data_IF_156565460179
#
_entry.id   IF_156565460179
#
_cell.length_a   1.000
_cell.length_b   1.000
_cell.length_c   1.000
_cell.angle_alpha   90.00
_cell.angle_beta   90.00
_cell.angle_gamma   90.00
#
_symmetry.space_group_name_H-M   'P 1'
#
loop_
_entity.id
_entity.type
_entity.pdbx_description
1 polymer ?
#
# COMPACT_ATOMS: atom_id res chain seq x y z
N UNK A 1 9.50 10.02 12.82
CA UNK A 1 10.68 9.46 12.49
C UNK A 1 10.19 8.75 11.46
N UNK A 2 10.52 8.45 10.32
CA UNK A 2 9.96 8.01 9.04
C UNK A 2 9.74 6.45 9.11
N UNK A 3 10.77 5.90 9.62
CA UNK A 3 10.27 4.44 9.69
C UNK A 3 9.19 3.71 10.40
N UNK A 4 8.99 4.77 10.87
CA UNK A 4 7.50 4.30 11.93
C UNK A 4 5.63 4.50 11.14
N UNK A 5 6.32 5.38 10.01
CA UNK A 5 5.09 5.65 8.83
C UNK A 5 4.46 4.21 8.89
N UNK A 6 3.40 3.74 8.24
CA UNK A 6 2.57 2.74 7.93
C UNK A 6 2.47 1.37 8.84
N UNK A 7 3.41 1.73 10.07
CA UNK A 7 3.48 1.01 10.96
C UNK A 7 2.43 -0.12 11.36
N UNK A 8 1.25 0.25 11.36
CA UNK A 8 -0.13 -0.40 11.42
C UNK A 8 -0.41 -1.30 10.96
N UNK A 9 -0.84 -0.78 9.27
CA UNK A 9 -0.59 -1.46 7.95
C UNK A 9 0.02 -2.47 8.23
N UNK A 10 1.62 -2.40 8.53
CA UNK A 10 2.52 -3.48 7.98
C UNK A 10 2.25 -4.52 8.95
N UNK A 11 2.13 -4.12 10.43
CA UNK A 11 1.61 -5.29 11.36
C UNK A 11 0.08 -5.98 11.24
N UNK A 12 -0.65 -5.73 10.91
CA UNK A 12 -1.81 -6.19 10.08
C UNK A 12 -1.82 -6.85 9.15
N UNK A 13 -0.65 -6.75 7.79
CA UNK A 13 -0.58 -7.41 6.87
C UNK A 13 0.43 -8.86 7.70
N UNK A 14 1.27 -8.34 8.56
CA UNK A 14 1.51 -9.49 9.49
C UNK A 14 1.13 -10.45 9.99
N UNK A 15 0.09 -10.01 10.93
CA UNK A 15 -0.68 -10.56 11.39
C UNK A 15 -2.07 -11.55 10.71
N UNK A 16 -2.13 -10.87 9.79
CA UNK A 16 -3.61 -11.32 8.74
C UNK A 16 -2.47 -12.90 7.43
N UNK A 17 -1.51 -12.10 7.37
CA UNK A 17 -1.07 -13.62 6.48
C UNK A 17 0.50 -13.44 6.68
N UNK A 18 0.66 -14.07 8.08
CA UNK A 18 1.82 -14.31 8.54
C UNK A 18 2.98 -15.44 8.15
N UNK A 19 2.63 -16.25 6.56
CA UNK A 19 3.05 -17.55 6.03
C UNK A 19 3.18 -16.90 4.43
N UNK A 20 2.36 -15.87 4.32
CA UNK A 20 2.56 -15.11 2.78
C UNK A 20 4.43 -15.13 2.35
N UNK A 21 4.13 -15.97 1.19
CA UNK A 21 5.65 -15.72 0.00
C UNK A 21 5.46 -14.27 -0.73
N UNK A 22 4.58 -14.01 -1.04
CA UNK A 22 4.58 -13.19 -2.31
C UNK A 22 4.87 -11.08 -1.88
N UNK A 23 5.60 -10.66 -2.18
CA UNK A 23 5.51 -9.20 -2.02
C UNK A 23 4.19 -8.41 -2.17
N UNK A 24 4.39 -7.65 -1.82
CA UNK A 24 2.63 -7.10 -1.81
C UNK A 24 2.75 -5.65 -2.07
N UNK A 25 2.29 -4.96 -2.48
CA UNK A 25 1.89 -3.48 -3.30
C UNK A 25 0.82 -2.73 -2.61
N UNK A 26 0.73 -1.54 -1.59
CA UNK A 26 -0.48 -1.13 -1.46
C UNK A 26 -0.35 -0.01 -1.90
N UNK A 27 -1.34 0.73 -2.77
CA UNK A 27 -2.04 2.08 -3.38
C UNK A 27 -2.97 2.57 -3.01
N UNK A 28 -2.67 4.17 -2.59
CA UNK A 28 -4.16 4.31 -2.47
C UNK A 28 -3.41 5.72 -3.04
N UNK A 29 -5.20 6.38 -3.63
CA UNK A 29 -5.06 7.67 -4.14
C UNK A 29 -6.05 8.33 -3.50
N UNK A 30 -5.96 9.82 -2.97
CA UNK A 30 -6.89 10.32 -1.80
C UNK A 30 -6.75 11.62 -2.12
N UNK A 31 -8.04 11.45 -3.35
CA UNK A 31 -8.03 13.84 -3.96
C UNK A 31 -9.65 13.87 -3.92
N UNK A 32 -10.25 14.78 -3.95
CA UNK A 32 -11.46 15.07 -4.02
C UNK A 32 -12.18 14.48 -5.25
N UNK A 33 -12.01 14.34 -6.33
CA UNK A 33 -12.22 13.72 -7.51
C UNK A 33 -11.65 12.11 -7.73
N UNK A 34 -10.99 11.81 -7.07
CA UNK A 34 -10.39 10.58 -7.14
C UNK A 34 -9.92 9.99 -5.98
N UNK A 35 -10.74 8.90 -5.52
CA UNK A 35 -10.22 8.36 -4.17
C UNK A 35 -10.12 7.01 -4.84
N UNK A 36 -8.78 6.40 -4.61
CA UNK A 36 -8.68 4.87 -4.81
C UNK A 36 -7.56 3.93 -3.81
N UNK A 37 -7.50 2.96 -4.11
CA UNK A 37 -7.15 1.76 -2.97
C UNK A 37 -7.07 0.33 -3.61
N UNK A 38 -5.82 -0.63 -3.58
CA UNK A 38 -6.05 -1.13 -3.61
C UNK A 38 -4.63 -1.93 -2.72
N UNK A 39 -4.92 -3.73 -2.73
CA UNK A 39 -3.45 -4.21 -1.91
C UNK A 39 -3.33 -5.14 -3.34
N UNK A 40 -2.48 -5.46 -3.89
CA UNK A 40 -1.77 -6.16 -4.91
C UNK A 40 -0.46 -7.22 -4.34
N UNK A 41 -0.55 -8.39 -4.79
CA UNK A 41 0.43 -9.80 -4.87
C UNK A 41 1.38 -9.43 -5.83
N UNK A 42 2.16 -9.97 -5.63
CA UNK A 42 3.20 -10.62 -6.76
C UNK A 42 2.96 -12.18 -7.02
N UNK A 43 2.91 -12.32 -7.79
CA UNK A 43 2.31 -13.76 -8.63
C UNK A 43 3.12 -13.74 -10.26
N UNK A 44 3.77 -14.89 -10.64
CA UNK A 44 4.85 -15.58 -11.69
C UNK A 44 4.11 -14.33 -12.37
N UNK A 45 3.12 -13.76 -12.93
CA UNK A 45 3.10 -13.57 -14.74
C UNK A 45 2.90 -11.79 -13.96
N UNK A 46 3.27 -11.13 -13.08
CA UNK A 46 2.95 -9.78 -12.60
C UNK A 46 2.59 -9.76 -11.30
N UNK A 47 2.23 -8.67 -10.94
CA UNK A 47 1.16 -8.45 -9.59
C UNK A 47 -0.31 -8.11 -10.03
N UNK A 48 -0.83 -8.73 -8.80
CA UNK A 48 -2.60 -9.13 -9.26
C UNK A 48 -3.05 -8.48 -7.69
N UNK A 49 -4.39 -8.04 -8.24
CA UNK A 49 -5.15 -7.40 -7.08
C UNK A 49 -5.51 -8.37 -6.19
N UNK A 50 -5.19 -8.43 -5.00
CA UNK A 50 -5.41 -9.64 -3.84
C UNK A 50 -6.79 -9.95 -3.79
N UNK A 51 -7.91 -8.83 -4.62
CA UNK A 51 -9.31 -9.14 -4.10
C UNK A 51 -9.83 -10.20 -5.37
N UNK A 52 -8.76 -10.49 -6.19
CA UNK A 52 -9.16 -11.69 -7.28
C UNK A 52 -8.10 -12.86 -6.95
N UNK A 53 -7.48 -12.94 -5.72
CA UNK A 53 -6.84 -14.00 -5.68
C UNK A 53 -7.13 -14.73 -4.39
N UNK A 54 -7.64 -16.00 -4.52
CA UNK A 54 -8.49 -16.48 -3.82
C UNK A 54 -7.72 -16.79 -1.76
N UNK A 55 -6.15 -17.09 -2.00
CA UNK A 55 -5.47 -16.80 -0.85
C UNK A 55 -5.28 -15.81 -0.19
N UNK A 56 -6.07 -14.83 -0.54
CA UNK A 56 -6.21 -13.61 0.41
C UNK A 56 -7.55 -13.08 0.29
N UNK A 57 -8.04 -13.42 1.89
CA UNK A 57 -9.46 -13.55 2.31
C UNK A 57 -9.69 -12.29 2.13
N UNK A 58 -10.98 -11.73 1.48
CA UNK A 58 -11.56 -10.45 1.23
C UNK A 58 -11.85 -9.27 2.45
N UNK A 59 -12.25 -10.45 3.94
CA UNK A 59 -11.99 -9.58 4.92
C UNK A 59 -10.52 -8.79 5.36
N UNK A 60 -10.10 -10.24 5.10
CA UNK A 60 -8.59 -9.52 5.64
C UNK A 60 -7.88 -8.56 4.78
N UNK A 61 -8.21 -8.48 3.44
CA UNK A 61 -7.79 -7.30 2.70
C UNK A 61 -7.86 -6.30 2.67
N UNK A 62 -9.64 -5.87 3.78
CA UNK A 62 -10.06 -4.34 3.83
C UNK A 62 -9.65 -4.23 4.71
N UNK A 63 -9.19 -5.18 6.09
CA UNK A 63 -8.85 -4.40 7.40
C UNK A 63 -7.41 -3.67 6.79
N UNK A 64 -6.61 -4.33 6.17
CA UNK A 64 -5.38 -3.57 5.86
C UNK A 64 -5.50 -2.63 5.02
N UNK A 65 -6.41 -2.54 3.85
CA UNK A 65 -6.89 -1.31 3.44
C UNK A 65 -7.22 -0.24 4.25
N UNK A 66 -8.39 -0.54 5.38
CA UNK A 66 -8.89 -0.08 6.26
C UNK A 66 -7.63 0.79 6.76
N UNK A 67 -6.91 0.19 8.05
CA UNK A 67 -5.80 0.72 8.41
C UNK A 67 -4.72 1.50 7.27
N UNK A 68 -4.47 1.21 6.34
CA UNK A 68 -3.37 2.42 5.45
C UNK A 68 -4.20 3.21 5.46
N UNK A 69 -5.86 3.90 4.98
CA UNK A 69 -6.66 4.73 4.87
C UNK A 69 -6.45 5.64 5.72
N UNK A 70 -6.27 5.09 7.32
CA UNK A 70 -6.54 5.91 7.96
C UNK A 70 -4.87 6.43 8.74
N UNK A 71 -4.00 5.74 8.55
CA UNK A 71 -2.44 6.41 8.12
C UNK A 71 -2.31 6.94 7.71
N UNK A 72 -2.76 7.13 6.22
CA UNK A 72 -2.81 8.34 5.29
C UNK A 72 -3.24 9.52 5.74
N UNK A 73 -4.48 9.36 6.06
CA UNK A 73 -5.21 10.49 6.35
C UNK A 73 -4.38 11.11 7.90
N UNK A 74 -3.85 10.40 8.65
CA UNK A 74 -3.26 11.09 9.78
C UNK A 74 -2.42 11.92 9.39
N UNK A 75 -1.50 11.36 8.68
CA UNK A 75 -0.24 12.00 8.07
C UNK A 75 -0.73 13.26 7.21
N UNK A 76 -1.47 13.35 6.37
CA UNK A 76 -2.42 14.48 5.84
C UNK A 76 -2.79 15.55 6.79
N UNK A 77 -3.36 14.70 8.08
CA UNK A 77 -3.69 16.29 9.02
C UNK A 77 -2.72 16.27 10.13
N UNK A 78 -1.54 15.90 10.35
CA UNK A 78 -0.51 16.27 10.89
C UNK A 78 -0.07 17.83 10.86
N UNK A 79 -0.19 18.43 11.84
CA UNK A 79 0.39 20.27 11.52
C UNK A 79 2.05 20.30 11.70
N UNK A 80 2.79 18.99 11.94
CA UNK A 80 4.08 19.21 11.80
C UNK A 80 4.56 18.26 10.57
N UNK A 81 3.38 18.50 9.42
CA UNK A 81 3.94 17.78 8.22
C UNK A 81 3.80 19.24 7.59
N UNK A 82 5.20 19.64 6.13
CA UNK A 82 5.06 20.88 5.84
C UNK A 82 4.57 20.53 4.47
N UNK A 83 4.47 19.06 3.72
CA UNK A 83 4.32 18.62 2.34
C UNK A 83 2.68 18.04 2.22
N UNK A 84 2.02 17.87 1.84
CA UNK A 84 1.14 17.38 1.21
C UNK A 84 1.18 16.57 0.45
N UNK A 85 0.37 15.16 0.27
CA UNK A 85 0.38 14.16 -0.56
C UNK A 85 -1.00 13.58 -0.60
N UNK A 86 -1.31 13.29 -2.07
CA UNK A 86 -2.71 13.30 -2.59
C UNK A 86 -2.30 11.36 -2.45
N UNK A 87 -1.07 10.81 -2.57
CA UNK A 87 -1.36 9.48 -2.71
C UNK A 87 0.17 8.95 -2.43
N UNK A 88 -0.06 6.92 -2.17
CA UNK A 88 1.09 6.34 -1.44
C UNK A 88 1.05 5.24 -2.03
N UNK A 89 2.25 4.57 -1.85
CA UNK A 89 2.78 3.66 -2.51
C UNK A 89 3.37 2.52 -1.62
N UNK A 90 3.30 1.66 -1.16
CA UNK A 90 3.85 0.65 -0.26
C UNK A 90 4.76 -0.65 -0.71
N UNK A 91 5.81 -0.68 -0.88
CA UNK A 91 6.41 -2.02 -1.64
C UNK A 91 6.29 -3.10 -0.04
N UNK A 92 5.77 -3.86 0.12
CA UNK A 92 6.31 -4.92 1.70
C UNK A 92 6.32 -6.24 0.83
N UNK A 93 7.89 -6.44 1.40
CA UNK A 93 8.70 -7.60 1.08
C UNK A 93 8.62 -8.95 2.03
N UNK A 94 8.73 -10.06 1.33
CA UNK A 94 8.03 -11.51 2.21
C UNK A 94 8.82 -11.16 3.66
N UNK A 95 9.43 -10.94 4.07
CA UNK A 95 10.66 -10.45 4.99
C UNK A 95 10.14 -9.14 6.21
N UNK A 96 8.94 -8.79 5.32
CA UNK A 96 8.44 -7.56 6.47
C UNK A 96 9.16 -6.11 6.07
N UNK A 97 10.17 -5.96 5.16
CA UNK A 97 10.99 -5.08 4.28
C UNK A 97 9.88 -3.54 4.07
N UNK A 98 9.56 -2.57 4.40
CA UNK A 98 9.07 -1.82 3.70
C UNK A 98 9.69 -0.74 3.05
N UNK A 99 9.07 -0.22 2.25
CA UNK A 99 9.49 0.65 0.78
C UNK A 99 7.95 1.42 0.43
N UNK A 100 8.81 2.81 1.18
CA UNK A 100 7.31 3.93 0.65
C UNK A 100 7.98 5.09 -0.54
N UNK A 101 6.74 5.07 -1.22
CA UNK A 101 6.83 6.54 -2.24
C UNK A 101 5.67 7.03 -1.93
N UNK A 102 5.61 8.13 -1.88
CA UNK A 102 4.56 9.78 -2.20
C UNK A 102 4.88 10.48 -3.44
N UNK A 103 5.43 10.16 -4.58
CA UNK A 103 5.09 10.33 -6.03
C UNK A 103 3.67 10.35 -6.50
N UNK A 104 3.48 11.04 -6.62
CA UNK A 104 1.79 11.16 -7.25
C UNK A 104 1.98 10.93 -8.61
N UNK A 105 2.38 11.64 -9.23
CA UNK A 105 2.54 11.06 -11.06
C UNK A 105 3.21 9.76 -10.95
N UNK A 106 4.15 9.39 -10.05
CA UNK A 106 4.80 8.15 -10.66
C UNK A 106 3.51 7.01 -10.68
N UNK A 107 2.89 7.21 -9.20
CA UNK A 107 1.58 6.12 -8.88
C UNK A 107 0.62 6.27 -10.02
N UNK A 108 -0.06 6.96 -10.45
CA UNK A 108 -1.24 7.24 -11.08
C UNK A 108 -0.50 7.04 -12.53
N UNK A 109 0.93 6.83 -12.62
CA UNK A 109 1.63 6.47 -13.79
C UNK A 109 1.05 4.89 -14.10
N UNK A 110 1.56 4.22 -12.99
CA UNK A 110 1.64 3.43 -12.86
C UNK A 110 0.92 2.52 -12.07
N UNK A 111 -0.19 2.48 -12.05
CA UNK A 111 -1.31 2.02 -11.59
C UNK A 111 -1.55 0.70 -11.66
N UNK A 112 -1.72 0.39 -12.81
CA UNK A 112 -1.68 -0.93 -13.27
C UNK A 112 -0.37 -1.89 -13.75
N UNK A 113 0.70 -1.20 -13.21
CA UNK A 113 1.74 -1.77 -13.17
C UNK A 113 2.79 -1.29 -11.77
N UNK A 114 2.45 -1.49 -10.58
CA UNK A 114 2.72 -0.90 -9.30
C UNK A 114 4.40 -1.16 -9.12
N UNK A 115 4.89 -2.14 -9.86
CA UNK A 115 6.17 -2.59 -9.87
C UNK A 115 7.27 -1.61 -10.13
N UNK A 116 6.75 -0.88 -11.26
CA UNK A 116 7.17 0.19 -11.77
C UNK A 116 7.56 1.57 -11.03
N UNK A 117 6.82 1.77 -10.08
CA UNK A 117 6.90 2.86 -9.37
C UNK A 117 8.00 2.47 -8.24
N UNK A 118 8.47 1.02 -8.30
CA UNK A 118 9.89 0.76 -7.18
C UNK A 118 10.77 0.28 -7.90
N UNK A 119 10.58 -0.15 -9.28
CA UNK A 119 12.02 -1.08 -10.07
C UNK A 119 12.32 -0.50 -11.39
N UNK A 120 11.45 0.67 -11.56
CA UNK A 120 11.40 1.52 -13.10
C UNK A 120 13.72 1.35 -13.41
#
# INVERSE_FOLDING_TARGET
>A
MEQNIFQDTLARIQENFPERKDALILLLVDKPEDERIRLMAQQPDGYKDCLLLSVYTNRKVMEILAALRQEFSALQTDPASTEQWDAAALLIKPDGEMQVSFDDESILDHWNRPEYIFFS
#
